data_IF_321883191092
#
_entry.id   IF_321883191092
#
_cell.length_a   1.000
_cell.length_b   1.000
_cell.length_c   1.000
_cell.angle_alpha   90.00
_cell.angle_beta   90.00
_cell.angle_gamma   90.00
#
_symmetry.space_group_name_H-M   'P 1'
#
loop_
_entity.id
_entity.type
_entity.pdbx_description
1 polymer ?
#
# COMPACT_ATOMS: atom_id res chain seq x y z
N UNK A 1 25.22 4.22 -20.64
CA UNK A 1 24.27 5.25 -19.50
C UNK A 1 22.74 5.03 -20.05
N UNK A 2 21.59 4.10 -19.95
CA UNK A 2 20.54 3.94 -19.80
C UNK A 2 19.59 4.49 -18.61
N UNK A 3 18.93 5.41 -18.90
CA UNK A 3 17.88 6.15 -17.86
C UNK A 3 16.87 4.80 -17.07
N UNK A 4 17.08 4.92 -16.00
CA UNK A 4 15.60 4.13 -15.68
C UNK A 4 14.50 5.17 -15.63
N UNK A 5 13.70 4.26 -16.63
CA UNK A 5 12.19 4.88 -16.56
C UNK A 5 11.51 4.71 -15.10
N UNK A 6 10.70 5.71 -14.59
CA UNK A 6 10.21 5.10 -13.90
C UNK A 6 9.07 4.27 -13.71
N UNK A 7 8.97 4.27 -12.47
CA UNK A 7 7.88 2.44 -12.66
C UNK A 7 6.59 2.96 -12.50
N UNK A 8 5.61 2.76 -12.61
CA UNK A 8 4.30 2.89 -13.05
C UNK A 8 3.71 3.29 -11.42
N UNK A 9 3.97 2.85 -10.39
CA UNK A 9 3.79 3.07 -9.00
C UNK A 9 4.47 4.32 -8.56
N UNK A 10 5.69 5.26 -9.12
CA UNK A 10 5.55 6.67 -8.89
C UNK A 10 4.42 7.39 -9.67
N UNK A 11 5.01 7.13 -11.04
CA UNK A 11 3.31 7.60 -11.20
C UNK A 11 2.25 7.85 -10.89
N UNK A 12 1.49 6.64 -10.59
CA UNK A 12 0.04 6.28 -10.09
C UNK A 12 0.50 7.13 -8.43
N UNK A 13 1.43 7.83 -8.27
CA UNK A 13 1.53 8.58 -6.94
C UNK A 13 2.04 10.10 -7.03
N UNK A 14 1.82 10.47 -8.34
CA UNK A 14 2.79 11.70 -8.67
C UNK A 14 1.44 12.72 -8.97
N UNK A 15 0.14 12.09 -8.77
CA UNK A 15 -0.82 13.24 -9.07
C UNK A 15 -0.80 14.61 -8.41
N UNK A 16 -0.40 15.66 -8.74
CA UNK A 16 -0.32 17.41 -8.19
C UNK A 16 -1.38 17.95 -7.55
N UNK A 17 -1.88 17.63 -6.20
CA UNK A 17 -1.80 19.19 -5.88
C UNK A 17 -1.81 19.58 -4.58
N UNK A 18 -0.67 19.64 -3.19
CA UNK A 18 -0.30 19.55 -2.05
C UNK A 18 -0.54 18.25 -1.35
N UNK A 19 0.27 17.47 -2.10
CA UNK A 19 0.64 16.22 -1.03
C UNK A 19 1.22 17.01 0.51
N UNK A 20 -0.50 16.52 1.07
CA UNK A 20 -0.34 17.33 2.60
C UNK A 20 0.87 16.79 3.43
N UNK A 21 1.57 17.53 4.26
CA UNK A 21 2.05 16.46 5.06
C UNK A 21 1.65 15.38 5.94
N UNK A 22 -0.23 15.64 5.88
CA UNK A 22 -0.63 13.93 6.72
C UNK A 22 -0.22 13.28 5.32
N UNK A 23 -0.44 13.39 4.04
CA UNK A 23 0.01 11.81 3.11
C UNK A 23 0.61 11.67 3.16
N UNK A 24 2.22 12.70 3.45
CA UNK A 24 3.64 12.06 3.51
C UNK A 24 3.60 10.82 5.28
N UNK A 25 3.34 11.66 5.75
CA UNK A 25 3.07 10.31 6.91
C UNK A 25 2.50 9.09 6.45
N UNK A 26 1.21 9.35 6.19
CA UNK A 26 0.50 8.18 5.95
C UNK A 26 1.29 6.77 4.84
N UNK A 27 1.78 7.75 4.03
CA UNK A 27 2.53 6.69 2.68
C UNK A 27 4.07 6.11 3.93
N UNK A 28 4.55 7.06 4.45
CA UNK A 28 6.00 6.51 5.03
C UNK A 28 5.34 5.46 6.56
N UNK A 29 4.66 5.68 6.94
CA UNK A 29 3.88 4.75 8.44
C UNK A 29 3.09 3.41 7.01
N UNK A 30 2.63 3.84 6.37
CA UNK A 30 2.34 2.12 5.58
C UNK A 30 3.79 1.67 5.11
N UNK A 31 4.25 2.12 4.53
CA UNK A 31 5.88 1.30 3.79
C UNK A 31 6.80 0.80 5.39
N UNK A 32 6.44 1.14 6.47
CA UNK A 32 7.14 1.18 8.01
C UNK A 32 6.23 -0.03 8.39
N UNK A 33 5.36 -0.33 8.40
CA UNK A 33 4.45 -1.39 8.67
C UNK A 33 4.30 -2.16 7.71
N UNK A 34 4.79 -2.08 6.84
CA UNK A 34 4.73 -3.40 5.56
C UNK A 34 5.89 -4.03 5.87
N UNK A 35 6.99 -3.68 6.09
CA UNK A 35 8.13 -3.87 6.20
C UNK A 35 8.65 -4.25 8.23
N UNK A 36 8.30 -4.06 9.12
CA UNK A 36 8.44 -4.42 10.24
C UNK A 36 7.32 -4.67 11.09
N UNK A 37 6.17 -5.10 10.40
CA UNK A 37 4.72 -5.43 11.30
C UNK A 37 4.40 -4.24 12.48
N UNK A 38 2.83 -4.57 12.75
CA UNK A 38 3.08 -3.81 13.54
C UNK A 38 3.55 -3.59 15.03
N UNK A 39 3.80 -4.70 15.51
CA UNK A 39 4.26 -4.63 16.77
C UNK A 39 6.17 -3.98 16.51
N UNK A 40 6.61 -4.19 15.17
CA UNK A 40 8.15 -4.08 14.99
C UNK A 40 8.37 -2.24 14.84
N UNK A 41 7.27 -1.60 15.15
CA UNK A 41 7.23 -0.34 14.67
C UNK A 41 6.87 0.66 15.80
N UNK A 42 7.47 1.62 15.62
CA UNK A 42 7.08 2.93 16.50
C UNK A 42 6.91 4.29 16.18
N UNK A 43 6.43 4.90 16.93
CA UNK A 43 6.05 6.40 16.44
C UNK A 43 7.33 7.49 15.85
N UNK A 44 8.51 6.95 16.62
CA UNK A 44 9.97 7.79 16.21
C UNK A 44 10.41 6.80 14.82
N UNK A 45 10.05 6.05 14.78
CA UNK A 45 10.71 5.12 13.68
C UNK A 45 10.06 5.47 12.31
N UNK A 46 8.54 5.94 12.56
CA UNK A 46 7.64 6.84 11.56
C UNK A 46 7.63 8.17 11.51
N UNK A 47 7.97 8.94 12.54
CA UNK A 47 8.31 10.11 12.17
C UNK A 47 9.96 10.36 11.24
N UNK A 48 10.97 9.45 11.75
CA UNK A 48 12.29 9.69 11.30
C UNK A 48 11.67 9.37 9.70
N UNK A 49 11.02 8.35 9.38
CA UNK A 49 10.56 7.91 8.03
C UNK A 49 9.94 8.92 6.88
N UNK A 50 9.02 9.18 7.61
CA UNK A 50 8.25 10.87 6.97
C UNK A 50 8.85 12.24 7.03
N UNK A 51 10.20 12.27 7.83
CA UNK A 51 10.82 13.14 8.22
C UNK A 51 10.26 14.39 8.84
N UNK A 52 9.32 14.26 9.88
CA UNK A 52 9.00 15.20 10.88
C UNK A 52 9.11 14.91 11.79
N UNK A 53 8.62 16.17 12.70
CA UNK A 53 9.25 15.89 14.35
C UNK A 53 8.24 14.95 15.15
N UNK A 54 8.74 14.37 15.97
CA UNK A 54 7.79 13.57 17.14
C UNK A 54 6.21 14.26 17.32
N UNK A 55 6.37 15.34 17.63
CA UNK A 55 5.66 16.06 18.35
C UNK A 55 4.46 16.32 16.80
N UNK A 56 5.09 16.92 15.72
CA UNK A 56 3.74 17.47 14.65
C UNK A 56 3.26 15.46 14.62
N UNK A 57 3.74 14.52 14.64
CA UNK A 57 3.21 13.10 14.19
C UNK A 57 1.73 12.98 15.56
N UNK A 58 2.55 13.07 16.64
CA UNK A 58 1.25 12.72 18.09
C UNK A 58 0.41 13.93 18.08
N UNK A 59 0.46 15.25 17.41
CA UNK A 59 -0.03 16.48 17.09
C UNK A 59 -1.47 15.67 16.44
N UNK A 60 -1.24 15.18 15.30
CA UNK A 60 -1.91 14.49 14.27
C UNK A 60 -2.76 13.26 14.78
N UNK A 61 -1.92 12.38 15.70
CA UNK A 61 -2.08 11.15 15.68
C UNK A 61 -1.98 10.83 17.32
N UNK A 62 -2.96 11.39 18.13
CA UNK A 62 -2.79 11.66 19.76
C UNK A 62 -3.10 10.15 20.35
N UNK A 63 -3.95 9.27 19.80
CA UNK A 63 -3.76 7.23 20.26
C UNK A 63 -2.83 7.02 19.25
N UNK A 64 -1.80 7.68 18.94
CA UNK A 64 -0.52 7.08 18.75
C UNK A 64 -0.32 6.30 17.22
N UNK A 65 0.07 4.33 17.39
CA UNK A 65 0.28 3.75 16.30
C UNK A 65 -0.74 3.35 15.98
N UNK A 66 -1.79 3.26 16.88
CA UNK A 66 -2.92 2.46 16.82
C UNK A 66 -3.96 3.55 15.19
N UNK A 67 -4.15 4.84 16.16
CA UNK A 67 -4.80 5.69 15.29
C UNK A 67 -4.38 5.46 13.75
N UNK A 68 -2.61 5.99 13.80
CA UNK A 68 -2.32 5.97 12.19
C UNK A 68 -2.28 4.95 11.78
N UNK A 69 -2.03 3.56 12.15
CA UNK A 69 -2.33 2.17 11.67
C UNK A 69 -3.80 2.54 10.94
N UNK A 70 -5.18 2.74 11.74
CA UNK A 70 -6.34 2.56 10.97
C UNK A 70 -6.57 3.76 10.06
N UNK A 71 -5.76 4.98 10.26
CA UNK A 71 -5.56 5.90 9.27
C UNK A 71 -4.75 5.49 7.78
N UNK A 72 -3.95 4.68 8.08
CA UNK A 72 -3.48 3.95 6.73
C UNK A 72 -4.01 3.05 5.98
N UNK A 73 -4.99 2.00 6.88
CA UNK A 73 -5.64 0.95 6.30
C UNK A 73 -7.29 1.48 5.65
N UNK A 74 -7.44 2.93 6.29
CA UNK A 74 -8.51 3.56 5.53
C UNK A 74 -7.91 4.15 4.02
N UNK A 75 -6.96 4.68 4.37
CA UNK A 75 -6.33 5.07 3.17
C UNK A 75 -6.25 4.08 1.98
N UNK A 76 -6.02 3.02 2.10
CA UNK A 76 -5.49 1.94 1.42
C UNK A 76 -6.85 1.15 1.10
N UNK A 77 -7.80 1.31 1.91
CA UNK A 77 -9.36 0.97 1.45
C UNK A 77 -9.92 2.03 0.49
N UNK A 78 -9.76 3.33 0.88
CA UNK A 78 -9.97 3.86 0.00
C UNK A 78 -9.61 3.96 -1.94
N UNK A 79 -8.54 3.64 -1.55
CA UNK A 79 -7.54 3.54 -3.04
C UNK A 79 -7.71 1.81 -4.02
N UNK A 80 -8.78 1.60 -2.84
CA UNK A 80 -9.06 -0.22 -3.47
C UNK A 80 -9.81 0.18 -4.38
N UNK A 81 -9.93 -0.64 -5.81
CA UNK A 81 -10.59 -0.29 -7.08
C UNK A 81 -11.76 -1.10 -6.49
N UNK A 82 -12.30 -1.34 -5.71
CA UNK A 82 -13.95 -2.15 -5.27
C UNK A 82 -14.66 -1.07 -5.20
N UNK A 83 -14.33 -0.15 -4.99
CA UNK A 83 -15.03 1.38 -4.46
C UNK A 83 -15.23 2.34 -5.76
N UNK A 84 -14.51 2.39 -6.73
CA UNK A 84 -15.03 2.49 -7.88
C UNK A 84 -16.28 1.94 -8.59
N UNK A 85 -16.63 0.65 -8.34
CA UNK A 85 -17.60 -0.10 -8.94
C UNK A 85 -19.00 0.35 -8.18
N UNK A 86 -19.06 0.86 -7.06
CA UNK A 86 -20.26 1.24 -6.34
C UNK A 86 -20.36 2.62 -6.63
N UNK A 87 -20.10 3.38 -8.16
CA UNK A 87 -20.30 4.51 -8.92
C UNK A 87 -20.29 4.18 -9.88
N UNK A 88 -20.00 3.06 -10.56
CA UNK A 88 -20.38 2.34 -12.17
C UNK A 88 -21.50 2.12 -12.27
N UNK A 89 -22.89 2.92 -12.93
CA UNK A 89 -24.18 2.73 -13.45
C UNK A 89 -24.21 1.69 -13.79
N UNK A 90 -23.28 1.26 -14.95
CA UNK A 90 -23.88 -0.19 -15.80
C UNK A 90 -23.43 -1.19 -14.51
N UNK A 91 -22.85 -1.02 -14.38
CA UNK A 91 -22.43 -2.27 -13.26
C UNK A 91 -23.63 -2.27 -11.87
N UNK A 92 -23.80 -1.18 -11.60
CA UNK A 92 -25.64 -1.24 -10.41
C UNK A 92 -26.70 -2.12 -11.15
N UNK A 93 -27.08 -1.25 -12.65
CA UNK A 93 -27.65 -1.86 -13.62
C UNK A 93 -28.09 -3.69 -14.25
N UNK A 94 -26.52 -4.21 -14.31
CA UNK A 94 -26.08 -5.29 -14.42
C UNK A 94 -25.38 -6.15 -13.06
N UNK A 95 -25.91 -7.13 -12.33
CA UNK A 95 -25.34 -7.77 -10.96
C UNK A 95 -24.39 -8.52 -11.56
N UNK A 96 -24.46 -9.33 -12.74
CA UNK A 96 -23.53 -10.08 -13.24
C UNK A 96 -22.17 -9.18 -14.31
N UNK A 97 -22.26 -8.14 -14.55
CA UNK A 97 -21.39 -6.76 -14.95
C UNK A 97 -20.54 -6.52 -13.36
N UNK A 98 -21.58 -6.08 -12.32
CA UNK A 98 -21.11 -5.92 -11.50
C UNK A 98 -20.08 -6.87 -10.67
N UNK A 99 -20.67 -7.83 -10.60
CA UNK A 99 -19.51 -9.34 -9.78
C UNK A 99 -18.36 -9.47 -10.39
N UNK A 100 -18.35 -9.38 -11.71
CA UNK A 100 -17.02 -9.64 -12.64
C UNK A 100 -16.08 -8.20 -12.55
N UNK A 101 -16.46 -7.00 -12.51
CA UNK A 101 -15.73 -5.81 -11.94
C UNK A 101 -15.49 -6.25 -10.56
N UNK A 102 -15.91 -6.28 -9.45
CA UNK A 102 -15.30 -6.75 -8.24
C UNK A 102 -14.54 -8.14 -8.26
N UNK A 103 -14.55 -9.07 -9.01
CA UNK A 103 -14.01 -10.17 -9.37
C UNK A 103 -12.64 -9.56 -9.98
N UNK A 104 -12.64 -9.21 -10.95
CA UNK A 104 -11.29 -8.39 -11.29
C UNK A 104 -10.30 -7.76 -10.95
N UNK A 105 -11.09 -6.57 -10.05
CA UNK A 105 -10.66 -5.60 -8.91
C UNK A 105 -10.02 -6.40 -8.14
N UNK A 106 -10.23 -7.79 -7.23
CA UNK A 106 -10.26 -8.06 -6.43
C UNK A 106 -8.65 -8.95 -6.53
N UNK A 107 -9.07 -10.12 -7.75
CA UNK A 107 -8.03 -10.57 -8.30
C UNK A 107 -6.63 -9.66 -8.68
N UNK A 108 -6.86 -8.58 -9.74
CA UNK A 108 -6.17 -7.75 -10.33
C UNK A 108 -5.23 -7.33 -8.14
N UNK A 109 -5.87 -7.00 -7.39
CA UNK A 109 -5.42 -6.35 -6.18
C UNK A 109 -4.26 -7.74 -5.62
N UNK A 110 -5.04 -8.84 -5.30
CA UNK A 110 -4.19 -9.75 -5.23
C UNK A 110 -3.57 -11.30 -5.78
N UNK A 111 -3.56 -10.67 -7.00
CA UNK A 111 -2.55 -11.70 -8.05
C UNK A 111 -1.28 -10.40 -8.12
N UNK A 112 -0.23 -11.67 -8.10
CA UNK A 112 0.94 -10.62 -7.79
C UNK A 112 2.31 -11.09 -9.16
N UNK A 113 2.64 -10.11 -9.58
CA UNK A 113 3.42 -10.45 -10.88
C UNK A 113 4.75 -10.67 -10.61
N UNK A 114 5.06 -11.33 -8.95
CA UNK A 114 6.54 -11.25 -8.74
C UNK A 114 7.09 -12.41 -7.76
N UNK A 115 5.90 -13.52 -7.19
CA UNK A 115 5.86 -14.55 -6.65
C UNK A 115 6.31 -15.81 -7.14
N UNK A 116 6.17 -16.26 -8.22
CA UNK A 116 6.60 -16.93 -9.34
C UNK A 116 7.95 -16.79 -9.02
N UNK A 117 8.75 -16.16 -9.13
CA UNK A 117 10.20 -15.87 -9.20
C UNK A 117 11.08 -16.09 -7.66
N UNK A 118 9.91 -15.90 -6.83
CA UNK A 118 10.78 -16.58 -5.20
C UNK A 118 10.43 -17.83 -5.16
N UNK A 119 9.24 -18.60 -5.68
CA UNK A 119 9.35 -19.91 -5.61
C UNK A 119 9.97 -20.69 -6.81
N UNK A 120 9.87 -20.22 -8.03
CA UNK A 120 11.03 -20.57 -8.77
C UNK A 120 12.35 -21.06 -8.12
N UNK A 121 13.09 -19.65 -7.58
CA UNK A 121 14.33 -19.70 -7.37
C UNK A 121 14.66 -20.51 -6.04
N UNK A 122 13.81 -20.52 -4.89
CA UNK A 122 13.58 -21.67 -3.65
C UNK A 122 13.53 -22.97 -4.64
N UNK A 123 12.64 -23.58 -5.41
CA UNK A 123 12.91 -24.94 -5.88
C UNK A 123 13.86 -25.02 -6.66
N UNK A 124 14.42 -24.02 -7.96
CA UNK A 124 15.94 -24.62 -8.35
C UNK A 124 16.65 -24.45 -7.28
N UNK A 125 17.17 -23.95 -6.21
CA UNK A 125 18.96 -23.84 -5.44
C UNK A 125 18.35 -24.52 -4.35
N UNK A 126 17.14 -25.63 -3.82
CA UNK A 126 16.95 -26.65 -2.77
C UNK A 126 18.33 -27.87 -3.07
N UNK A 127 19.29 -27.40 -3.76
CA UNK A 127 20.25 -28.46 -3.64
C UNK A 127 21.56 -27.55 -2.56
N UNK A 128 21.70 -26.38 -2.35
CA UNK A 128 22.32 -25.21 -1.78
C UNK A 128 22.70 -25.16 -0.32
N UNK A 129 21.17 -26.01 0.18
CA UNK A 129 20.87 -25.66 1.62
C UNK A 129 21.50 -26.59 2.40
N UNK A 130 22.76 -26.58 3.58
CA UNK A 130 23.40 -27.45 4.12
C UNK A 130 21.88 -27.74 5.20
N UNK A 131 22.68 -29.54 5.19
CA UNK A 131 21.50 -29.41 6.13
C UNK A 131 21.11 -29.81 8.15
#
# INVERSE_FOLDING_TARGET
MSATSPSLFDEMLSSEHSTSKQDAILAAAGRIFIQHGFEGTSMELIAKAAGVARQTLYNRFPDGKEALFGAVAERMWRAFPVMDIASDEEALANPEAGLRTIGRGVAAFWAPPLQWLFYGWSLLKAHDFPS
#
